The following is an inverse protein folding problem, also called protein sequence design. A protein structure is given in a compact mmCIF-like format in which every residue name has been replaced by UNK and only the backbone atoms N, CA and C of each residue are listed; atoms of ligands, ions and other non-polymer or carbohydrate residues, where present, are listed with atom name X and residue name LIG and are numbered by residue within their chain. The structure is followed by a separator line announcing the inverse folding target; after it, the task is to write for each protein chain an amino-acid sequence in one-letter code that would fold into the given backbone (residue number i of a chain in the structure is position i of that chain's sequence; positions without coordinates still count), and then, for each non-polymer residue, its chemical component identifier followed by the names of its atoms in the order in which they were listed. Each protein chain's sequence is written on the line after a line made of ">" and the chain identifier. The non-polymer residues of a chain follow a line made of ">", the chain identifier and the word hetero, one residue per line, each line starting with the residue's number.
data_IF_199400483420
#
_entry.id   IF_199400483420
#
_cell.length_a   1.000
_cell.length_b   1.000
_cell.length_c   1.000
_cell.angle_alpha   90.00
_cell.angle_beta   90.00
_cell.angle_gamma   90.00
#
_symmetry.space_group_name_H-M   'P 1'
#
loop_
_entity.id
_entity.type
_entity.pdbx_description
1 polymer ?
#
# COMPACT_ATOMS: atom_id res chain seq x y z
N UNK A 1 -26.52 2.35 33.76
CA UNK A 1 -25.47 2.63 32.97
C UNK A 1 -24.34 2.17 33.03
N UNK A 2 -24.41 1.25 31.60
CA UNK A 2 -23.54 0.10 31.50
C UNK A 2 -22.17 0.55 31.08
N UNK A 3 -20.96 -0.76 31.96
CA UNK A 3 -19.89 -0.16 31.92
C UNK A 3 -19.27 -0.22 30.38
N UNK A 4 -19.91 -0.92 29.49
CA UNK A 4 -19.89 -1.00 28.39
C UNK A 4 -19.68 0.58 27.49
N UNK A 5 -20.26 1.10 27.76
CA UNK A 5 -21.32 2.50 27.37
C UNK A 5 -19.45 3.69 27.51
N UNK A 6 -19.06 3.23 29.08
CA UNK A 6 -18.05 4.24 29.25
C UNK A 6 -16.64 4.11 28.71
N UNK A 7 -16.77 2.66 28.19
CA UNK A 7 -15.21 1.83 27.53
C UNK A 7 -15.34 2.78 25.80
N UNK A 8 -16.09 2.75 25.63
CA UNK A 8 -17.01 3.07 24.05
C UNK A 8 -16.99 4.93 24.03
N UNK A 9 -17.11 5.74 25.06
CA UNK A 9 -16.97 7.33 25.01
C UNK A 9 -15.51 7.21 25.33
N UNK A 10 -14.59 6.50 26.15
CA UNK A 10 -13.09 6.89 26.50
C UNK A 10 -12.54 6.42 24.85
N UNK A 11 -12.62 5.57 23.84
CA UNK A 11 -12.42 5.44 22.41
C UNK A 11 -12.48 6.61 21.61
N UNK A 12 -14.02 7.39 22.14
CA UNK A 12 -13.66 8.44 21.37
C UNK A 12 -13.04 9.77 21.78
N UNK A 13 -12.36 9.87 22.28
CA UNK A 13 -11.49 11.28 23.36
C UNK A 13 -10.00 11.41 22.66
N UNK A 14 -9.78 10.92 21.70
CA UNK A 14 -8.63 10.75 21.17
C UNK A 14 -8.59 12.06 19.79
N UNK A 15 -8.83 13.37 20.07
CA UNK A 15 -9.02 14.26 19.16
C UNK A 15 -7.39 14.80 18.86
N UNK A 16 -6.80 14.53 18.20
CA UNK A 16 -5.91 15.68 17.16
C UNK A 16 -4.50 16.02 17.92
N UNK A 17 -3.44 14.95 17.73
CA UNK A 17 -2.43 15.55 17.26
C UNK A 17 -2.10 15.31 15.71
N UNK A 18 -1.02 15.76 15.11
CA UNK A 18 -0.53 15.27 13.75
C UNK A 18 -0.10 14.42 14.50
N UNK A 19 -0.51 13.17 13.80
CA UNK A 19 0.01 11.82 14.82
C UNK A 19 1.50 11.51 13.64
N UNK A 20 2.33 12.34 14.41
CA UNK A 20 3.78 11.80 14.17
C UNK A 20 3.83 10.11 14.71
N UNK A 21 3.97 8.87 13.50
CA UNK A 21 3.53 7.48 13.84
C UNK A 21 5.21 7.25 13.98
N UNK A 22 4.44 7.02 15.62
CA UNK A 22 5.91 6.81 16.86
C UNK A 22 6.10 4.97 16.53
N UNK A 23 7.56 4.98 16.58
CA UNK A 23 7.90 3.86 16.88
C UNK A 23 8.33 2.89 18.46
N UNK A 24 7.36 2.62 18.74
CA UNK A 24 7.75 2.45 20.67
C UNK A 24 8.28 0.93 20.64
N UNK A 25 8.12 0.31 19.59
CA UNK A 25 8.67 -1.06 19.10
C UNK A 25 9.63 -1.07 17.96
N UNK A 26 10.58 -0.16 18.82
CA UNK A 26 11.56 0.17 17.35
C UNK A 26 12.55 -1.22 17.31
N UNK A 27 13.17 -1.88 18.23
CA UNK A 27 14.03 -3.00 18.97
C UNK A 27 13.83 -4.17 17.85
N UNK A 28 11.80 -4.24 18.50
CA UNK A 28 11.78 -5.46 17.31
C UNK A 28 11.24 -5.17 16.19
N UNK A 29 10.80 -4.17 15.79
CA UNK A 29 10.85 -3.78 14.75
C UNK A 29 12.01 -4.06 13.47
N UNK A 30 13.13 -3.75 14.10
CA UNK A 30 14.62 -3.89 13.54
C UNK A 30 14.78 -5.24 13.11
N UNK A 31 14.41 -5.79 14.62
CA UNK A 31 14.96 -7.72 14.47
C UNK A 31 13.78 -8.27 12.83
N UNK A 32 12.85 -7.98 13.02
CA UNK A 32 12.04 -8.14 12.07
C UNK A 32 12.33 -7.58 10.59
N UNK A 33 12.87 -6.63 10.93
CA UNK A 33 13.04 -6.07 9.41
C UNK A 33 14.37 -6.58 9.07
N UNK A 34 15.84 -6.73 9.61
CA UNK A 34 16.70 -8.20 9.21
C UNK A 34 16.06 -9.60 8.87
N UNK A 35 15.03 -9.76 9.63
CA UNK A 35 14.91 -10.80 9.00
C UNK A 35 14.03 -11.26 7.78
N UNK A 36 13.02 -9.91 7.48
CA UNK A 36 12.70 -9.56 6.09
C UNK A 36 13.63 -9.76 5.22
N UNK A 37 14.48 -8.68 5.28
CA UNK A 37 15.85 -7.91 4.68
C UNK A 37 16.75 -9.86 4.29
N UNK A 38 16.77 -10.53 5.08
CA UNK A 38 17.81 -11.68 5.13
C UNK A 38 16.97 -12.84 3.70
N UNK A 39 15.11 -12.58 4.08
CA UNK A 39 14.28 -13.15 3.66
C UNK A 39 14.04 -12.94 1.86
N UNK A 40 14.37 -11.35 1.70
CA UNK A 40 14.34 -10.79 0.62
C UNK A 40 15.58 -11.02 -0.14
N UNK A 41 16.73 -11.16 0.55
CA UNK A 41 18.10 -11.56 -0.42
C UNK A 41 18.32 -12.71 -0.86
N UNK A 42 17.71 -13.85 0.33
CA UNK A 42 17.79 -15.14 -0.33
C UNK A 42 16.94 -15.71 -0.92
N UNK A 43 15.81 -14.92 -1.37
CA UNK A 43 14.58 -15.86 -1.78
C UNK A 43 13.60 -14.23 -2.83
N UNK A 44 13.17 -13.57 -2.79
CA UNK A 44 12.49 -12.57 -3.55
C UNK A 44 13.74 -11.83 -4.54
N UNK A 45 14.39 -10.92 -4.06
CA UNK A 45 15.18 -10.55 -4.79
C UNK A 45 16.40 -11.59 -6.05
N UNK A 46 16.31 -12.37 -6.04
CA UNK A 46 17.07 -12.97 -6.89
C UNK A 46 15.90 -13.63 -7.75
N UNK A 47 14.48 -13.68 -7.60
CA UNK A 47 13.30 -14.17 -8.53
C UNK A 47 12.77 -13.12 -9.22
N UNK A 48 12.70 -11.67 -8.77
CA UNK A 48 12.88 -10.59 -8.86
C UNK A 48 13.52 -9.76 -9.90
N UNK A 49 15.29 -10.18 -9.90
CA UNK A 49 16.05 -9.98 -10.95
C UNK A 49 16.06 -11.12 -11.97
N UNK A 50 15.65 -12.13 -11.68
CA UNK A 50 14.91 -13.11 -13.20
C UNK A 50 14.30 -12.49 -13.89
N UNK A 51 12.84 -12.27 -13.37
CA UNK A 51 11.99 -11.80 -13.52
C UNK A 51 12.15 -10.45 -14.73
N UNK A 52 12.99 -9.76 -14.19
CA UNK A 52 13.42 -8.61 -14.24
C UNK A 52 13.77 -8.73 -15.97
N UNK A 53 14.39 -9.49 -16.45
CA UNK A 53 15.10 -9.84 -17.67
C UNK A 53 13.75 -9.87 -18.75
N UNK A 54 12.44 -9.79 -18.60
CA UNK A 54 11.53 -9.99 -19.28
C UNK A 54 11.13 -9.22 -20.03
N UNK A 55 10.45 -8.77 -21.25
CA UNK A 55 10.48 -7.91 -22.32
C UNK A 55 9.64 -6.57 -21.31
N UNK A 56 9.94 -5.35 -21.61
CA UNK A 56 8.64 -4.49 -20.91
C UNK A 56 7.52 -4.64 -20.72
N UNK A 57 6.77 -4.89 -21.99
CA UNK A 57 5.50 -5.11 -22.28
C UNK A 57 4.89 -5.98 -21.91
N UNK A 58 5.58 -7.21 -21.27
CA UNK A 58 5.29 -8.60 -20.31
C UNK A 58 4.67 -7.33 -18.61
N UNK A 59 5.91 -7.36 -18.31
CA UNK A 59 6.26 -6.75 -17.21
C UNK A 59 4.75 -5.76 -17.18
N UNK A 60 4.88 -4.70 -17.88
CA UNK A 60 3.98 -3.60 -17.96
C UNK A 60 2.66 -4.04 -17.96
N UNK A 61 2.35 -5.22 -18.45
CA UNK A 61 0.81 -6.07 -19.02
C UNK A 61 0.63 -6.29 -17.36
N UNK A 62 1.58 -7.43 -16.58
CA UNK A 62 1.02 -7.83 -15.46
C UNK A 62 0.78 -6.79 -14.21
N UNK A 63 1.59 -5.99 -14.65
CA UNK A 63 1.11 -4.39 -13.51
C UNK A 63 -0.04 -4.25 -14.09
N UNK A 64 -0.19 -3.58 -15.06
CA UNK A 64 -1.71 -3.33 -15.23
C UNK A 64 -2.93 -4.49 -14.68
N UNK A 65 -2.43 -5.47 -14.84
CA UNK A 65 -3.29 -6.20 -14.29
C UNK A 65 -3.93 -6.85 -13.11
N UNK A 66 -2.98 -6.38 -12.65
CA UNK A 66 -2.74 -6.40 -11.06
C UNK A 66 -3.60 -4.77 -10.52
N UNK A 67 -3.30 -3.88 -10.97
CA UNK A 67 -3.91 -2.48 -10.53
C UNK A 67 -4.91 -3.12 -11.23
N UNK A 68 -6.02 -3.60 -12.48
CA UNK A 68 -6.95 -3.31 -12.44
C UNK A 68 -8.16 -4.44 -11.66
N UNK A 69 -7.34 -5.22 -10.71
CA UNK A 69 -7.98 -5.75 -9.88
C UNK A 69 -8.49 -5.46 -8.64
N UNK A 70 -7.39 -4.30 -8.45
CA UNK A 70 -7.31 -3.26 -7.28
C UNK A 70 -8.23 -2.18 -7.44
N UNK A 71 -8.47 -1.77 -9.05
CA UNK A 71 -9.36 -0.82 -9.25
C UNK A 71 -10.71 -1.23 -8.44
N UNK A 72 -11.06 -2.01 -8.20
CA UNK A 72 -12.60 -2.58 -7.57
C UNK A 72 -12.57 -2.17 -6.08
N UNK A 73 -11.64 -2.02 -5.51
CA UNK A 73 -11.60 -2.15 -4.17
C UNK A 73 -11.07 -1.11 -3.87
N UNK A 74 -10.47 -0.08 -4.77
CA UNK A 74 -10.28 1.20 -4.85
C UNK A 74 -11.72 1.75 -4.83
N UNK A 75 -12.45 1.59 -5.79
CA UNK A 75 -13.94 1.70 -5.93
C UNK A 75 -14.59 1.67 -4.77
N UNK A 76 -14.74 0.57 -3.73
CA UNK A 76 -15.65 0.67 -3.17
C UNK A 76 -14.52 1.36 -1.84
N UNK A 77 -13.52 1.52 -1.26
CA UNK A 77 -13.17 2.11 -0.27
C UNK A 77 -13.17 3.79 -0.87
N UNK A 78 -13.20 4.38 -2.20
CA UNK A 78 -13.91 5.42 -2.25
C UNK A 78 -15.28 5.68 -2.08
N UNK A 79 -16.08 4.94 -2.60
CA UNK A 79 -17.34 5.02 -1.83
C UNK A 79 -17.48 5.25 -0.57
N UNK A 80 -16.83 4.71 0.28
CA UNK A 80 -16.48 4.66 2.00
C UNK A 80 -16.35 5.79 2.35
N UNK A 81 -15.54 6.52 1.89
CA UNK A 81 -14.83 7.69 2.07
C UNK A 81 -15.77 8.76 1.67
N UNK A 82 -16.43 8.32 0.83
CA UNK A 82 -17.73 9.52 0.33
C UNK A 82 -16.93 10.65 -1.23
N UNK A 83 -16.19 9.38 -2.01
CA UNK A 83 -15.67 9.98 -2.95
C UNK A 83 -16.26 9.68 -4.51
N UNK A 84 -17.73 9.38 -4.53
CA UNK A 84 -18.66 9.11 -5.25
C UNK A 84 -17.70 9.24 -7.02
N UNK A 85 -17.41 10.22 -7.27
CA UNK A 85 -16.85 10.69 -8.43
C UNK A 85 -15.69 9.82 -9.08
N UNK A 86 -14.61 9.94 -7.74
CA UNK A 86 -13.60 8.99 -8.23
C UNK A 86 -13.82 7.35 -8.49
N UNK A 87 -14.92 7.14 -7.45
CA UNK A 87 -15.47 5.51 -7.62
C UNK A 87 -15.95 5.14 -8.48
N UNK A 88 -16.80 6.05 -9.29
CA UNK A 88 -17.50 5.54 -10.60
C UNK A 88 -16.16 5.75 -12.07
N UNK A 89 -15.24 6.81 -12.15
CA UNK A 89 -14.01 6.80 -12.38
C UNK A 89 -13.20 5.40 -12.19
N UNK A 90 -12.76 4.82 -11.52
CA UNK A 90 -12.12 3.25 -11.10
C UNK A 90 -13.11 2.50 -11.60
N UNK A 91 -14.31 2.35 -10.91
CA UNK A 91 -14.99 1.35 -11.53
C UNK A 91 -14.98 1.29 -13.04
N UNK A 92 -15.61 2.32 -13.53
CA UNK A 92 -15.43 2.27 -14.96
C UNK A 92 -13.48 1.71 -15.54
N UNK A 93 -13.02 2.05 -15.15
CA UNK A 93 -11.39 1.82 -15.43
C UNK A 93 -11.33 0.41 -15.50
N UNK A 94 -11.77 -0.28 -14.66
CA UNK A 94 -12.05 -1.71 -14.34
C UNK A 94 -13.33 -2.52 -15.32
N UNK A 95 -14.13 -1.75 -15.40
CA UNK A 95 -15.07 -2.76 -16.65
C UNK A 95 -13.88 -2.54 -17.81
N UNK A 96 -13.55 -1.11 -18.46
CA UNK A 96 -13.16 -0.91 -19.76
C UNK A 96 -11.78 -1.78 -20.16
N UNK A 97 -10.68 -2.19 -18.60
CA UNK A 97 -9.23 -2.68 -18.86
C UNK A 97 -9.76 -4.91 -18.73
N UNK A 98 -10.90 -4.28 -17.95
CA UNK A 98 -11.22 -5.88 -18.04
C UNK A 98 -11.60 -6.20 -19.37
N UNK A 99 -12.27 -5.97 -20.15
CA UNK A 99 -12.98 -6.32 -21.39
C UNK A 99 -12.23 -5.66 -22.46
N UNK A 100 -11.85 -4.74 -22.87
CA UNK A 100 -11.00 -4.23 -24.51
C UNK A 100 -9.91 -4.18 -23.48
N UNK A 101 -8.95 -4.42 -22.53
CA UNK A 101 -8.00 -4.33 -21.69
C UNK A 101 -7.31 -5.30 -22.18
N UNK A 102 -7.84 -6.93 -22.72
CA UNK A 102 -7.62 -7.97 -22.26
C UNK A 102 -7.71 -8.67 -20.88
N UNK A 103 -8.60 -8.48 -20.25
CA UNK A 103 -8.80 -8.83 -18.61
C UNK A 103 -7.48 -7.49 -17.33
N UNK A 104 -7.03 -6.99 -18.49
CA UNK A 104 -6.48 -5.62 -17.57
C UNK A 104 -4.86 -5.86 -17.67
N UNK A 105 -4.66 -6.45 -19.31
CA UNK A 105 -3.34 -6.75 -19.05
C UNK A 105 -2.87 -5.13 -20.15
N UNK A 106 -3.62 -4.59 -20.53
CA UNK A 106 -3.78 -3.43 -21.27
C UNK A 106 -4.35 -2.05 -20.32
N UNK A 107 -3.65 -1.36 -20.31
CA UNK A 107 -4.60 -0.06 -19.66
C UNK A 107 -4.93 0.84 -20.78
N UNK A 108 -6.00 0.91 -21.45
CA UNK A 108 -7.43 1.74 -22.11
C UNK A 108 -7.65 2.64 -21.65
N UNK A 109 -8.09 2.23 -20.17
CA UNK A 109 -9.12 3.71 -19.60
C UNK A 109 -8.10 4.59 -19.57
N UNK A 110 -6.85 4.49 -18.72
CA UNK A 110 -6.08 5.77 -18.92
C UNK A 110 -5.74 6.16 -20.16
N UNK A 111 -5.75 5.63 -21.41
CA UNK A 111 -5.38 6.04 -22.93
C UNK A 111 -6.48 7.24 -23.31
N UNK A 112 -8.19 7.01 -22.50
CA UNK A 112 -8.98 7.87 -22.68
C UNK A 112 -9.05 9.05 -21.97
N UNK A 113 -8.47 9.02 -20.85
CA UNK A 113 -8.45 9.92 -19.91
C UNK A 113 -8.86 9.69 -18.46
N UNK A 114 -9.22 8.90 -18.02
CA UNK A 114 -9.22 8.21 -16.80
C UNK A 114 -8.23 8.34 -15.78
N UNK A 115 -8.34 8.52 -14.93
CA UNK A 115 -6.93 8.66 -13.64
C UNK A 115 -6.80 7.40 -12.75
N UNK A 116 -5.97 6.96 -12.61
CA UNK A 116 -6.00 6.03 -11.82
C UNK A 116 -5.95 6.76 -10.27
N UNK A 117 -6.53 5.72 -9.23
CA UNK A 117 -6.19 6.05 -7.66
C UNK A 117 -6.17 4.92 -7.43
N UNK A 118 -5.17 5.23 -6.13
CA UNK A 118 -5.73 3.64 -5.15
C UNK A 118 -5.75 3.93 -3.63
N UNK A 119 -6.35 3.52 -3.38
CA UNK A 119 -7.36 3.23 -1.72
C UNK A 119 -7.72 2.36 -1.32
N UNK A 120 -7.30 1.95 -0.23
CA UNK A 120 -7.49 1.45 0.36
C UNK A 120 -8.39 1.19 1.98
N UNK A 121 -8.73 0.14 2.86
CA UNK A 121 -9.75 0.28 4.01
C UNK A 121 -8.77 0.65 5.17
N UNK A 122 -7.74 0.83 5.18
CA UNK A 122 -6.53 1.61 6.14
C UNK A 122 -7.06 2.88 6.08
N UNK A 123 -6.64 3.48 4.33
CA UNK A 123 -6.66 4.58 4.39
C UNK A 123 -8.50 5.46 4.59
N UNK A 124 -9.36 4.66 4.29
CA UNK A 124 -11.23 4.66 4.76
C UNK A 124 -11.24 5.07 6.03
N UNK A 125 -10.14 4.18 7.35
CA UNK A 125 -10.46 4.16 8.42
C UNK A 125 -9.91 5.43 8.93
N UNK A 126 -8.71 5.59 8.59
CA UNK A 126 -8.33 7.13 8.35
C UNK A 126 -8.88 8.29 8.16
N UNK A 127 -10.15 8.48 6.98
CA UNK A 127 -10.91 9.25 6.92
C UNK A 127 -11.86 9.45 7.77
N UNK A 128 -12.19 7.75 8.50
CA UNK A 128 -13.17 7.89 9.47
C UNK A 128 -12.88 8.32 10.49
N UNK A 129 -11.69 8.97 11.09
CA UNK A 129 -11.30 8.93 12.51
C UNK A 129 -10.33 8.48 13.23
N UNK A 130 -10.02 6.99 12.52
CA UNK A 130 -9.41 6.11 13.52
C UNK A 130 -7.88 6.45 12.86
N UNK A 131 -7.29 6.78 14.35
CA UNK A 131 -5.52 7.16 14.18
C UNK A 131 -4.85 6.22 13.52
N UNK A 132 -2.98 6.00 12.94
CA UNK A 132 -2.70 5.23 12.50
C UNK A 132 -2.61 4.06 14.04
N UNK A 133 -1.91 4.91 14.94
CA UNK A 133 -1.24 4.22 16.34
C UNK A 133 0.30 3.58 15.82
N UNK A 134 0.60 2.76 16.69
CA UNK A 134 2.13 2.64 16.40
C UNK A 134 2.61 2.23 15.06
N UNK A 135 3.40 2.04 14.86
CA UNK A 135 4.28 1.65 13.88
C UNK A 135 4.42 0.25 14.15
N UNK A 136 4.66 -0.73 13.25
CA UNK A 136 4.73 -2.34 13.19
C UNK A 136 5.56 -2.72 11.77
N UNK A 137 6.67 -3.20 12.22
CA UNK A 137 7.32 -4.27 11.18
C UNK A 137 6.84 -5.65 10.93
N UNK A 138 5.87 -6.06 9.87
CA UNK A 138 5.39 -6.79 9.90
C UNK A 138 6.22 -8.25 9.25
N UNK A 139 6.54 -9.89 9.96
CA UNK A 139 7.26 -10.57 9.16
C UNK A 139 6.65 -11.11 7.92
N UNK A 140 7.91 -10.93 6.95
CA UNK A 140 7.23 -11.23 5.60
C UNK A 140 6.51 -10.82 4.62
N UNK A 141 5.80 -9.48 5.26
CA UNK A 141 5.06 -8.28 4.37
C UNK A 141 5.73 -6.79 4.46
N UNK A 142 6.58 -6.48 5.70
CA UNK A 142 7.30 -5.20 5.73
C UNK A 142 6.41 -4.12 6.57
N UNK A 143 6.49 -2.77 6.02
CA UNK A 143 5.98 -2.32 7.02
C UNK A 143 4.93 -1.85 7.38
N UNK A 144 4.21 -1.21 8.97
CA UNK A 144 2.98 -1.25 8.44
C UNK A 144 2.35 -0.28 10.00
N UNK A 145 1.12 0.15 9.86
CA UNK A 145 0.64 0.68 11.55
C UNK A 145 -0.50 0.33 12.04
N UNK A 146 -0.60 0.00 13.38
CA UNK A 146 -1.82 -0.97 13.89
C UNK A 146 -3.00 -0.86 13.07
N UNK A 147 -3.45 0.26 12.75
CA UNK A 147 -5.31 0.71 11.93
C UNK A 147 -4.92 -0.36 10.90
N UNK A 148 -3.32 -0.23 9.72
CA UNK A 148 -3.48 -0.66 8.77
C UNK A 148 -2.94 -2.24 8.72
N UNK A 149 -2.17 -2.84 9.75
CA UNK A 149 -2.50 -4.71 10.26
C UNK A 149 -4.06 -4.89 10.90
N UNK A 150 -4.43 -3.97 10.80
CA UNK A 150 -6.28 -4.54 11.63
C UNK A 150 -7.23 -4.34 10.72
N UNK A 151 -6.57 -3.27 9.05
CA UNK A 151 -7.86 -3.82 8.41
C UNK A 151 -7.40 -4.49 7.03
N UNK A 152 -6.23 -5.14 7.04
CA UNK A 152 -6.06 -6.15 5.83
C UNK A 152 -7.22 -7.15 5.58
N UNK A 153 -7.32 -8.01 6.93
CA UNK A 153 -8.70 -8.91 6.62
C UNK A 153 -9.49 -8.37 6.16
N UNK A 154 -10.20 -7.04 5.96
CA UNK A 154 -11.20 -6.72 5.52
C UNK A 154 -10.86 -6.27 4.09
N UNK A 155 -9.48 -5.37 3.76
CA UNK A 155 -8.91 -5.16 2.84
C UNK A 155 -9.14 -6.92 1.59
N UNK A 156 -8.55 -7.87 2.49
CA UNK A 156 -8.32 -9.10 1.72
C UNK A 156 -9.86 -9.42 1.22
N UNK A 157 -10.58 -9.35 2.03
CA UNK A 157 -11.89 -9.79 1.72
C UNK A 157 -12.57 -9.17 0.56
N UNK A 158 -12.18 -7.97 0.50
CA UNK A 158 -12.66 -6.81 -0.52
C UNK A 158 -12.27 -7.29 -1.65
N UNK A 159 -10.44 -7.95 -1.91
CA UNK A 159 -10.28 -8.17 -2.95
C UNK A 159 -10.46 -8.99 -3.79
N UNK A 160 -10.87 -8.68 -4.94
CA UNK A 160 -11.13 -9.66 -6.15
C UNK A 160 -10.41 -11.25 -5.94
N UNK A 161 -8.95 -11.13 -5.71
CA UNK A 161 -8.23 -12.61 -5.58
C UNK A 161 -8.59 -13.72 -4.29
N UNK A 162 -9.28 -12.91 -3.29
CA UNK A 162 -9.60 -13.82 -2.01
C UNK A 162 -11.00 -14.21 -2.76
N UNK A 163 -11.80 -14.39 -3.44
CA UNK A 163 -13.19 -14.56 -4.44
C UNK A 163 -12.63 -15.57 -4.84
N UNK A 164 -11.47 -15.99 -5.20
CA UNK A 164 -10.94 -17.20 -6.29
C UNK A 164 -10.69 -18.57 -5.51
N UNK A 165 -12.27 -19.49 -5.64
CA UNK A 165 -12.14 -20.36 -5.24
C UNK A 165 -10.87 -21.58 -4.89
N UNK A 166 -9.72 -21.92 -5.44
CA UNK A 166 -8.62 -22.46 -5.45
C UNK A 166 -7.46 -21.93 -4.83
N UNK A 167 -7.40 -22.13 -3.73
CA UNK A 167 -6.13 -21.84 -3.02
C UNK A 167 -5.02 -21.34 -3.11
N UNK A 168 -4.58 -22.47 -4.23
CA UNK A 168 -3.31 -22.48 -4.72
C UNK A 168 -3.24 -21.71 -6.08
N UNK A 169 -3.97 -21.30 -6.70
CA UNK A 169 -4.50 -20.33 -7.63
C UNK A 169 -4.47 -18.46 -6.74
N UNK A 170 -5.30 -18.53 -5.87
CA UNK A 170 -4.40 -17.57 -4.60
C UNK A 170 -3.23 -17.07 -4.62
N UNK A 171 -2.63 -18.58 -3.55
CA UNK A 171 -1.33 -18.35 -3.83
C UNK A 171 -0.31 -17.77 -4.64
N UNK A 172 -0.61 -18.49 -5.65
CA UNK A 172 -0.01 -18.27 -7.30
C UNK A 172 0.03 -16.43 -7.34
N UNK A 173 -0.96 -16.04 -7.14
CA UNK A 173 -1.48 -14.58 -7.61
C UNK A 173 -0.51 -13.66 -6.95
N UNK A 174 -1.06 -13.85 -5.39
CA UNK A 174 0.20 -13.44 -4.77
C UNK A 174 1.46 -13.23 -4.85
N UNK A 175 2.12 -14.81 -5.12
CA UNK A 175 3.50 -14.60 -5.25
C UNK A 175 4.29 -14.01 -6.38
N UNK A 176 2.93 -14.24 -7.30
CA UNK A 176 3.52 -13.67 -8.72
C UNK A 176 3.54 -12.08 -8.58
N UNK A 177 2.35 -11.30 -8.03
CA UNK A 177 2.28 -9.79 -7.04
C UNK A 177 3.56 -9.17 -7.00
N UNK A 178 4.09 -10.09 -5.58
CA UNK A 178 5.23 -9.85 -4.58
C UNK A 178 5.99 -9.44 -5.59
N UNK A 179 6.80 -10.54 -6.70
CA UNK A 179 7.76 -10.83 -7.59
C UNK A 179 7.99 -9.28 -8.22
N UNK A 180 6.60 -9.32 -8.76
CA UNK A 180 6.52 -8.19 -9.72
C UNK A 180 6.54 -6.74 -9.09
N UNK A 181 6.30 -6.34 -7.85
CA UNK A 181 6.24 -5.42 -6.92
C UNK A 181 7.80 -5.54 -6.42
N UNK A 182 8.35 -6.67 -6.11
CA UNK A 182 9.98 -6.28 -5.83
C UNK A 182 10.53 -5.87 -7.20
N UNK A 183 10.47 -6.80 -8.11
CA UNK A 183 11.31 -5.88 -9.34
C UNK A 183 11.13 -4.43 -9.50
N UNK A 184 10.14 -4.03 -9.63
CA UNK A 184 9.91 -2.43 -9.25
C UNK A 184 10.99 -1.68 -8.51
N UNK A 185 10.51 -2.28 -7.38
CA UNK A 185 11.51 -1.79 -6.21
C UNK A 185 13.47 -2.31 -6.34
N UNK A 186 13.89 -3.25 -7.68
CA UNK A 186 15.26 -3.43 -7.60
C UNK A 186 15.76 -1.91 -8.13
N UNK A 187 15.46 -1.32 -8.93
CA UNK A 187 16.24 0.34 -9.60
C UNK A 187 16.06 1.23 -7.76
N UNK A 188 14.75 1.39 -7.30
CA UNK A 188 14.90 1.99 -6.04
C UNK A 188 16.19 1.86 -5.24
N UNK A 189 16.03 0.41 -4.92
CA UNK A 189 16.92 0.04 -3.82
C UNK A 189 18.69 0.69 -3.58
N UNK A 190 18.66 1.32 -5.16
CA UNK A 190 20.07 1.93 -4.96
C UNK A 190 19.92 3.73 -4.07
N UNK A 191 18.54 3.50 -4.10
CA UNK A 191 18.64 4.90 -3.12
C UNK A 191 18.94 5.31 -1.97
N UNK A 192 18.50 3.68 -1.39
CA UNK A 192 18.48 3.40 -0.30
C UNK A 192 20.42 4.06 0.24
N UNK A 193 19.99 5.36 1.32
CA UNK A 193 21.29 5.58 2.39
C UNK A 193 20.80 5.53 3.83
N UNK A 194 22.05 5.43 4.31
CA UNK A 194 22.44 5.26 5.93
C UNK A 194 21.61 4.45 6.68
N UNK A 195 20.54 4.51 7.15
CA UNK A 195 20.31 3.10 8.08
C UNK A 195 19.13 2.93 7.11
N UNK A 196 18.86 1.66 6.43
CA UNK A 196 17.80 1.02 5.51
C UNK A 196 16.63 1.57 6.32
N UNK A 197 16.45 0.55 7.76
CA UNK A 197 15.56 0.43 8.28
C UNK A 197 14.66 1.90 8.71
N UNK A 198 15.38 3.13 8.98
CA UNK A 198 14.59 4.18 9.19
C UNK A 198 14.05 4.81 7.80
N UNK A 199 15.11 4.47 7.34
CA UNK A 199 14.99 5.00 5.61
C UNK A 199 13.47 4.12 5.09
N UNK A 200 13.11 3.08 5.38
CA UNK A 200 11.77 2.54 4.92
C UNK A 200 10.79 2.84 5.70
N UNK A 201 10.95 2.95 7.18
CA UNK A 201 10.02 3.45 8.31
C UNK A 201 9.46 4.80 7.74
N UNK A 202 10.55 5.62 7.80
CA UNK A 202 10.03 7.20 7.17
C UNK A 202 9.12 7.54 6.30
N UNK A 203 10.06 6.77 4.88
CA UNK A 203 9.31 6.64 3.61
C UNK A 203 7.89 5.82 3.83
N UNK A 204 7.57 4.93 4.44
CA UNK A 204 6.32 4.59 4.70
C UNK A 204 5.65 5.50 5.40
N UNK A 205 6.03 6.25 6.46
CA UNK A 205 4.97 7.13 6.93
C UNK A 205 4.49 8.07 6.12
N UNK A 206 5.48 8.58 5.29
CA UNK A 206 5.12 9.82 4.31
C UNK A 206 4.30 9.25 3.25
N UNK A 207 4.67 8.25 2.72
CA UNK A 207 3.10 7.50 1.66
C UNK A 207 1.92 7.58 2.14
N UNK A 208 1.75 6.89 3.77
CA UNK A 208 0.71 6.84 4.31
C UNK A 208 -0.03 8.47 4.95
N UNK A 209 0.84 9.53 4.87
CA UNK A 209 0.18 10.71 4.89
C UNK A 209 -0.52 11.19 3.44
N UNK A 210 0.37 11.29 2.70
CA UNK A 210 -0.19 11.66 0.90
C UNK A 210 -1.68 10.97 0.95
N UNK A 211 -1.07 9.75 0.98
CA UNK A 211 -2.43 8.93 0.57
C UNK A 211 -3.77 8.95 1.47
N UNK A 212 -3.54 9.21 2.48
CA UNK A 212 -4.56 9.69 3.45
C UNK A 212 -5.06 11.07 3.27
N UNK A 213 -4.34 12.07 2.40
CA UNK A 213 -4.98 13.52 2.29
C UNK A 213 -4.93 13.54 0.48
N UNK A 214 -5.05 12.37 0.05
CA UNK A 214 -5.19 12.60 -1.51
C UNK A 214 -3.67 13.38 -2.17
N UNK A 215 -2.53 13.49 -1.60
CA UNK A 215 -1.80 14.29 -1.97
C UNK A 215 -1.55 15.60 -2.04
N UNK A 216 -2.35 16.18 -1.23
CA UNK A 216 -3.54 18.16 -0.83
C UNK A 216 -2.44 18.08 0.54
N UNK A 217 -2.05 19.48 0.41
CA UNK A 217 -1.31 20.03 1.57
C UNK A 217 -0.10 18.80 2.54
N UNK A 218 0.39 17.97 1.86
CA UNK A 218 1.62 17.72 2.51
C UNK A 218 2.96 17.99 2.09
N UNK A 219 3.67 18.71 3.20
CA UNK A 219 4.84 19.15 3.18
C UNK A 219 5.77 17.54 2.95
N UNK A 220 6.92 17.93 2.04
CA UNK A 220 7.47 16.68 1.44
C UNK A 220 8.92 16.85 2.55
N UNK A 221 8.47 16.20 3.39
CA UNK A 221 9.55 16.39 4.70
C UNK A 221 11.34 15.84 3.93
N UNK A 222 10.85 14.73 3.39
CA UNK A 222 12.05 14.07 2.70
C UNK A 222 13.01 14.95 1.41
N UNK A 223 12.09 15.88 0.82
CA UNK A 223 13.08 16.66 -0.41
C UNK A 223 13.81 17.67 0.47
N UNK A 224 13.37 18.37 1.60
CA UNK A 224 13.62 19.38 2.65
C UNK A 224 15.08 18.65 3.41
N UNK A 225 14.91 17.81 4.09
CA UNK A 225 16.13 17.01 4.81
C UNK A 225 17.36 16.81 3.71
N UNK A 226 16.91 16.32 2.40
CA UNK A 226 17.82 15.98 1.43
C UNK A 226 18.22 17.36 0.48
N UNK A 227 17.47 18.40 0.70
CA UNK A 227 18.26 19.99 0.08
C UNK A 227 19.14 20.32 1.25
N UNK A 228 18.60 20.08 2.79
CA UNK A 228 19.67 20.25 3.85
C UNK A 228 21.01 19.53 4.16
N UNK A 229 20.63 18.21 3.43
CA UNK A 229 22.19 17.07 3.82
C UNK A 229 22.86 17.66 2.36
N UNK A 230 22.19 18.44 1.06
CA UNK A 230 23.06 18.68 -0.52
C UNK A 230 24.00 19.86 -0.28
N UNK A 231 23.48 20.58 0.84
CA UNK A 231 23.79 22.03 1.02
C UNK A 231 25.06 22.38 2.05
N UNK A 232 25.19 21.37 2.79
CA UNK A 232 26.41 21.09 3.78
C UNK A 232 27.52 20.55 2.89
#
# INVERSE_FOLDING_TARGET
>A
MNKLFIIFIFLFSFKCLSEEINDPFEDFNRKTFEFNEKLDESILKPIAKTYSNFPPKIKIGVTNFFNNLEDVETSINQLLQGKPKKSINDITRFAINSTIGLAGFIDIASKIGLDRHEEDFGQTLAVWGIGSGPYIMLPGLGPSTLRDTLSRPVSSFSSITFHMTETDVNIALKTIDAIETRERLLDVESLLSGDKYIFVKDAYIQSIKYEIKDGIDVEDEFIDDMEDFLID
#
